data_IF_614407071323
#
_entry.id   IF_614407071323
#
_cell.length_a   1.000
_cell.length_b   1.000
_cell.length_c   1.000
_cell.angle_alpha   90.00
_cell.angle_beta   90.00
_cell.angle_gamma   90.00
#
_symmetry.space_group_name_H-M   'P 1'
#
loop_
_entity.id
_entity.type
_entity.pdbx_description
1 polymer ?
#
# COMPACT_ATOMS: atom_id res chain seq x y z
N UNK A 1 -3.78 16.49 -16.43
CA UNK A 1 -3.63 15.11 -15.76
C UNK A 1 -3.12 15.18 -14.45
N UNK A 2 -3.92 14.84 -13.35
CA UNK A 2 -3.28 14.48 -12.18
C UNK A 2 -2.66 13.37 -11.91
N UNK A 3 -1.79 12.92 -12.64
CA UNK A 3 -1.08 11.76 -12.26
C UNK A 3 -1.03 11.18 -10.81
N UNK A 4 -1.90 10.91 -9.98
CA UNK A 4 -2.28 10.83 -8.75
C UNK A 4 -1.74 9.17 -8.10
N UNK A 5 -0.56 8.85 -7.66
CA UNK A 5 -0.71 7.47 -7.22
C UNK A 5 -1.20 7.14 -5.82
N UNK A 6 -2.11 6.87 -5.77
CA UNK A 6 -2.59 6.31 -4.23
C UNK A 6 -1.89 5.62 -3.39
N UNK A 7 -1.76 6.67 -2.03
CA UNK A 7 -0.86 6.22 -0.57
C UNK A 7 -0.63 4.87 -1.07
N UNK A 8 -1.84 4.08 -1.19
CA UNK A 8 -1.64 2.41 -1.32
C UNK A 8 -0.78 1.79 -2.28
N UNK A 9 -0.59 2.75 -3.61
CA UNK A 9 0.33 1.88 -4.67
C UNK A 9 1.62 2.53 -3.99
N UNK A 10 2.21 3.57 -3.33
CA UNK A 10 3.00 3.77 -2.71
C UNK A 10 3.25 3.16 -2.06
N UNK A 11 2.71 2.36 -0.90
CA UNK A 11 3.25 1.06 0.31
C UNK A 11 3.79 0.17 -0.35
N UNK A 12 2.68 -0.02 -1.51
CA UNK A 12 3.10 -1.27 -2.78
C UNK A 12 4.42 -1.39 -2.96
N UNK A 13 4.67 -0.55 -3.81
CA UNK A 13 6.30 -0.54 -4.45
C UNK A 13 7.36 -0.29 -2.79
N UNK A 14 7.08 0.28 -2.15
CA UNK A 14 7.68 0.55 -0.66
C UNK A 14 7.95 -0.83 0.03
N UNK A 15 6.73 -1.72 0.03
CA UNK A 15 7.37 -3.22 0.34
C UNK A 15 7.90 -3.79 -0.33
N UNK A 16 8.18 -3.98 -1.83
CA UNK A 16 8.66 -4.47 -3.15
C UNK A 16 10.11 -4.28 -3.01
N UNK A 17 10.45 -2.83 -2.55
CA UNK A 17 12.04 -2.21 -2.45
C UNK A 17 12.31 -2.80 -1.40
N UNK A 18 11.97 -2.95 0.07
CA UNK A 18 12.82 -3.33 1.06
C UNK A 18 13.16 -4.93 0.72
N UNK A 19 12.41 -6.11 0.22
CA UNK A 19 12.69 -6.98 -0.10
C UNK A 19 14.53 -7.17 -0.98
N UNK A 20 14.19 -5.96 -2.24
CA UNK A 20 15.72 -6.13 -3.08
C UNK A 20 17.06 -5.52 -1.97
N UNK A 21 16.66 -4.19 -0.68
CA UNK A 21 17.64 -4.50 0.40
C UNK A 21 17.34 -5.38 1.13
N UNK A 22 16.37 -6.51 1.31
CA UNK A 22 17.36 -7.70 2.34
C UNK A 22 17.92 -8.42 1.42
N UNK A 23 17.82 -8.49 -0.04
CA UNK A 23 18.69 -9.40 -0.77
C UNK A 23 20.29 -8.95 -0.71
N UNK A 24 20.30 -7.16 -0.89
CA UNK A 24 21.67 -6.76 -1.09
C UNK A 24 22.25 -7.03 0.55
N UNK A 25 21.40 -6.69 1.46
CA UNK A 25 22.45 -7.23 2.62
C UNK A 25 22.95 -8.96 3.03
N UNK A 26 21.91 -9.80 2.33
CA UNK A 26 22.51 -10.74 2.29
C UNK A 26 23.71 -11.55 1.74
N UNK A 27 24.11 -10.27 0.32
CA UNK A 27 24.97 -10.39 -0.09
C UNK A 27 26.11 -10.39 0.06
N UNK A 28 26.27 -9.05 0.90
CA UNK A 28 27.61 -8.79 1.34
C UNK A 28 27.52 -8.99 2.68
N UNK A 29 26.57 -9.92 3.34
CA UNK A 29 27.07 -10.43 4.17
C UNK A 29 27.73 -12.08 3.93
N UNK A 30 27.97 -12.46 2.60
CA UNK A 30 28.38 -13.44 2.24
C UNK A 30 30.12 -13.17 1.87
N UNK A 31 30.40 -11.68 1.98
CA UNK A 31 31.94 -11.49 1.50
C UNK A 31 32.57 -11.31 2.44
N UNK A 32 31.80 -11.30 3.91
CA UNK A 32 32.41 -11.89 5.27
C UNK A 32 32.51 -13.00 5.88
N UNK A 33 32.68 -14.05 4.94
CA UNK A 33 32.85 -15.27 4.80
C UNK A 33 34.10 -15.76 5.65
N UNK A 34 35.13 -14.70 6.36
CA UNK A 34 36.09 -15.45 7.38
C UNK A 34 35.78 -15.03 8.16
N UNK A 35 34.77 -14.52 8.76
CA UNK A 35 34.44 -14.94 10.50
C UNK A 35 32.63 -15.49 9.90
N UNK A 36 32.38 -16.10 10.54
CA UNK A 36 30.92 -16.80 10.72
C UNK A 36 30.12 -15.96 11.64
N UNK A 37 30.78 -15.42 12.62
CA UNK A 37 29.56 -14.50 13.72
C UNK A 37 29.14 -13.42 12.45
N UNK A 38 29.97 -12.81 12.14
CA UNK A 38 29.64 -11.68 11.05
C UNK A 38 28.50 -11.96 9.89
N UNK A 39 28.91 -13.05 9.33
CA UNK A 39 27.85 -14.01 8.11
C UNK A 39 26.58 -14.00 8.73
N UNK A 40 26.39 -14.52 9.71
CA UNK A 40 25.72 -15.17 10.43
C UNK A 40 24.68 -13.85 10.84
N UNK A 41 25.01 -12.67 11.92
CA UNK A 41 24.07 -11.26 12.01
C UNK A 41 23.51 -10.90 10.55
N UNK A 42 24.33 -10.84 9.30
CA UNK A 42 23.92 -10.11 8.23
C UNK A 42 23.03 -10.92 7.67
N UNK A 43 23.38 -12.43 7.69
CA UNK A 43 22.30 -13.46 7.00
C UNK A 43 20.78 -13.52 7.89
N UNK A 44 21.11 -13.32 9.14
CA UNK A 44 19.25 -13.11 9.78
C UNK A 44 19.10 -11.55 9.79
N UNK A 45 19.66 -10.95 10.11
CA UNK A 45 19.07 -9.31 9.53
C UNK A 45 18.21 -9.65 7.97
N UNK A 46 18.83 -10.26 7.65
CA UNK A 46 18.10 -10.16 5.92
C UNK A 46 16.93 -10.67 5.76
N UNK A 47 16.99 -12.26 6.20
CA UNK A 47 15.35 -12.11 7.01
C UNK A 47 14.52 -11.85 7.57
N UNK A 48 15.15 -10.66 8.95
CA UNK A 48 14.23 -9.93 9.23
C UNK A 48 13.68 -8.88 8.50
N UNK A 49 14.34 -8.30 7.33
CA UNK A 49 13.82 -7.95 6.50
C UNK A 49 12.82 -7.88 5.28
N UNK A 50 12.99 -9.44 5.09
CA UNK A 50 12.19 -9.54 4.29
C UNK A 50 10.60 -10.44 4.81
N UNK A 51 11.36 -10.75 6.14
CA UNK A 51 9.63 -10.94 6.75
C UNK A 51 8.94 -9.83 7.06
N UNK A 52 9.38 -8.42 7.42
CA UNK A 52 9.06 -7.02 7.83
C UNK A 52 8.22 -6.66 6.27
N UNK A 53 9.03 -6.97 5.69
CA UNK A 53 8.58 -6.78 3.55
C UNK A 53 7.09 -7.72 3.32
N UNK A 54 7.26 -8.97 3.96
CA UNK A 54 6.02 -10.04 3.82
C UNK A 54 4.65 -8.96 5.26
N UNK A 55 5.23 -8.65 6.43
CA UNK A 55 4.01 -7.92 7.13
C UNK A 55 3.37 -6.71 6.45
N UNK A 56 4.05 -6.10 6.19
CA UNK A 56 3.55 -4.93 5.18
C UNK A 56 2.62 -5.24 4.08
N UNK A 57 2.81 -6.42 3.16
CA UNK A 57 2.26 -6.71 2.04
C UNK A 57 1.03 -6.93 2.82
N UNK A 58 1.52 -7.90 3.99
CA UNK A 58 0.22 -8.76 4.31
C UNK A 58 -1.13 -8.50 4.88
N UNK A 59 -0.71 -6.64 5.43
CA UNK A 59 -1.25 -5.65 6.37
C UNK A 59 -2.28 -4.76 4.96
N UNK A 60 -2.00 -4.68 3.92
CA UNK A 60 -2.37 -4.13 2.59
C UNK A 60 -3.35 -5.11 2.02
N UNK A 61 -3.00 -6.26 2.10
CA UNK A 61 -3.73 -7.22 1.42
C UNK A 61 -5.01 -7.60 2.53
N UNK A 62 -4.82 -7.11 3.84
CA UNK A 62 -6.18 -7.20 4.73
C UNK A 62 -7.25 -5.90 4.38
N UNK A 63 -6.18 -4.70 4.25
CA UNK A 63 -6.68 -3.47 4.03
C UNK A 63 -7.40 -3.72 2.25
N UNK A 64 -7.59 -4.67 1.37
CA UNK A 64 -8.32 -4.98 -0.35
C UNK A 64 -9.27 -5.78 0.05
N UNK A 65 -9.02 -7.02 1.05
CA UNK A 65 -10.32 -7.44 1.51
C UNK A 65 -11.32 -7.35 2.22
N UNK A 66 -11.20 -5.34 2.78
CA UNK A 66 -12.42 -5.10 3.14
C UNK A 66 -13.13 -4.31 2.24
N UNK A 67 -12.73 -4.22 1.28
CA UNK A 67 -12.93 -2.82 0.02
C UNK A 67 -14.62 -3.48 -0.64
N UNK A 68 -15.35 -2.37 -0.33
CA UNK A 68 -16.46 -2.18 -0.68
C UNK A 68 -16.77 -2.66 -2.62
N UNK A 69 -17.22 -3.84 -3.70
CA UNK A 69 -17.25 -3.89 -5.04
C UNK A 69 -18.36 -2.56 -5.47
N UNK A 70 -18.43 -2.04 -6.01
CA UNK A 70 -19.23 -1.21 -6.69
C UNK A 70 -18.56 -1.22 -8.36
N UNK A 71 -19.56 -1.14 -9.14
CA UNK A 71 -19.76 -0.73 -10.73
C UNK A 71 -19.29 0.54 -10.70
N UNK A 72 -18.35 0.97 -11.37
CA UNK A 72 -17.92 2.20 -11.96
C UNK A 72 -19.42 2.51 -13.23
N UNK A 73 -19.65 4.04 -13.07
CA UNK A 73 -20.85 4.10 -14.09
C UNK A 73 -20.30 4.97 -15.43
N UNK A 74 -19.15 5.33 -15.61
CA UNK A 74 -18.38 5.21 -16.82
C UNK A 74 -17.79 4.35 -17.36
N UNK A 75 -17.08 3.32 -16.78
CA UNK A 75 -16.47 2.26 -17.22
C UNK A 75 -17.28 0.75 -17.27
N UNK A 76 -18.34 0.82 -16.32
CA UNK A 76 -19.17 -0.17 -16.11
C UNK A 76 -18.32 -1.52 -15.71
N UNK A 77 -16.87 -1.30 -14.88
CA UNK A 77 -16.33 -2.35 -14.53
C UNK A 77 -16.39 -2.02 -12.94
N UNK A 78 -16.48 -3.17 -12.58
CA UNK A 78 -16.54 -3.83 -11.04
C UNK A 78 -14.82 -3.27 -10.22
N UNK A 79 -15.13 -2.07 -9.44
CA UNK A 79 -14.02 -1.42 -8.94
C UNK A 79 -14.68 -1.46 -7.24
N UNK A 80 -13.34 -2.09 -6.81
CA UNK A 80 -13.14 -1.81 -5.18
C UNK A 80 -13.14 -0.07 -4.80
N UNK A 81 -13.32 -0.46 -3.99
CA UNK A 81 -13.33 1.37 -2.96
C UNK A 81 -13.28 1.39 -1.70
N UNK A 82 -11.69 1.54 -1.45
CA UNK A 82 -11.24 1.55 -0.16
C UNK A 82 -11.48 2.73 0.58
N UNK A 83 -12.20 3.51 0.38
CA UNK A 83 -12.58 4.67 1.41
C UNK A 83 -13.83 5.04 0.60
N UNK A 84 -14.47 6.98 1.60
CA UNK A 84 -15.78 7.24 0.79
C UNK A 84 -15.30 8.07 -0.45
N UNK A 85 -14.08 8.37 -0.51
CA UNK A 85 -13.62 8.62 -2.01
C UNK A 85 -12.38 8.15 -2.92
N UNK A 86 -12.59 7.60 -3.73
CA UNK A 86 -11.79 6.63 -4.35
C UNK A 86 -11.25 7.01 -5.75
N UNK A 87 -10.35 6.46 -6.21
CA UNK A 87 -10.45 6.69 -8.01
C UNK A 87 -10.59 5.39 -8.59
N UNK A 88 -11.40 5.05 -9.83
CA UNK A 88 -11.65 3.93 -10.13
C UNK A 88 -10.07 3.59 -10.65
N UNK A 89 -9.71 2.20 -10.24
CA UNK A 89 -8.75 1.50 -10.42
C UNK A 89 -8.47 1.17 -12.52
N UNK A 90 -9.73 1.29 -13.29
CA UNK A 90 -9.70 1.11 -14.25
C UNK A 90 -9.16 2.35 -15.07
N UNK A 91 -10.39 3.49 -15.05
CA UNK A 91 -10.83 4.73 -15.78
C UNK A 91 -9.70 5.91 -15.00
N UNK A 92 -9.43 5.55 -13.75
CA UNK A 92 -9.13 6.47 -13.01
C UNK A 92 -9.86 7.96 -12.52
N UNK A 93 -10.96 7.88 -12.43
CA UNK A 93 -12.21 8.61 -13.07
C UNK A 93 -12.50 8.79 -11.07
N UNK A 94 -12.74 10.12 -10.77
CA UNK A 94 -12.84 10.03 -9.25
C UNK A 94 -14.62 9.10 -9.09
N UNK A 95 -14.53 8.45 -8.17
CA UNK A 95 -15.58 7.85 -7.93
C UNK A 95 -15.82 8.87 -6.07
N UNK A 96 -17.06 8.76 -5.55
CA UNK A 96 -17.44 9.17 -4.71
C UNK A 96 -18.86 8.11 -3.70
N UNK A 97 -18.80 7.52 -2.81
CA UNK A 97 -19.71 7.22 -2.08
C UNK A 97 -20.96 7.66 -1.53
N UNK A 98 -20.74 8.43 -1.39
CA UNK A 98 -21.58 9.71 -0.54
C UNK A 98 -22.37 10.60 -1.66
N UNK A 99 -23.92 10.80 -1.45
CA UNK A 99 -24.48 11.98 -1.99
C UNK A 99 -24.41 13.48 -1.90
N UNK A 100 -23.23 13.41 -0.22
CA UNK A 100 -22.97 14.66 0.08
C UNK A 100 -21.53 15.30 -0.08
N UNK A 101 -21.21 14.74 -1.43
CA UNK A 101 -19.69 15.08 -1.70
C UNK A 101 -20.21 15.14 -3.40
N UNK A 102 -21.82 15.05 -3.75
CA UNK A 102 -22.07 15.43 -5.47
C UNK A 102 -21.63 16.94 -5.88
N UNK A 103 -20.98 17.37 -6.23
CA UNK A 103 -20.17 18.35 -6.99
C UNK A 103 -19.20 19.26 -6.30
N UNK A 104 -18.51 18.80 -5.49
CA UNK A 104 -17.08 19.19 -4.44
C UNK A 104 -16.12 18.11 -5.84
N UNK A 105 -15.12 19.41 -5.68
CA UNK A 105 -14.03 19.06 -6.20
C UNK A 105 -13.05 17.65 -5.37
N UNK A 106 -12.76 16.48 -6.30
CA UNK A 106 -12.12 15.36 -5.57
C UNK A 106 -11.19 15.65 -4.59
N UNK A 107 -11.25 15.48 -3.04
CA UNK A 107 -9.99 15.72 -2.38
C UNK A 107 -10.38 14.24 -1.36
N UNK A 108 -8.72 13.67 -1.29
CA UNK A 108 -8.71 12.96 -0.31
C UNK A 108 -8.96 12.96 1.43
N UNK A 109 -9.18 14.42 1.64
CA UNK A 109 -9.11 14.55 2.81
C UNK A 109 -10.53 14.22 3.66
N UNK A 110 -11.57 13.89 2.80
CA UNK A 110 -12.86 13.22 2.68
C UNK A 110 -13.02 11.56 3.37
N UNK A 111 -11.74 10.76 3.43
CA UNK A 111 -11.46 9.76 3.48
C UNK A 111 -10.96 9.40 4.91
N UNK A 112 -10.39 11.04 5.75
CA UNK A 112 -9.75 11.15 6.78
C UNK A 112 -11.40 11.15 7.51
N UNK A 113 -11.67 10.21 8.56
CA UNK A 113 -12.62 10.10 9.77
C UNK A 113 -11.94 11.41 10.65
N UNK A 114 -13.06 11.97 10.31
CA UNK A 114 -12.96 13.24 11.50
C UNK A 114 -12.71 12.54 12.59
N UNK A 115 -11.73 12.65 13.38
CA UNK A 115 -11.99 11.93 14.86
C UNK A 115 -13.22 12.15 15.50
N UNK A 116 -14.07 11.64 15.51
CA UNK A 116 -14.94 11.77 16.70
C UNK A 116 -14.47 12.03 18.15
N UNK A 117 -13.56 13.39 18.48
CA UNK A 117 -13.67 13.60 19.84
C UNK A 117 -14.48 13.49 20.29
N UNK A 118 -14.66 11.93 20.76
CA UNK A 118 -15.63 11.59 22.15
C UNK A 118 -15.21 12.22 23.58
N UNK A 119 -15.83 13.08 23.83
CA UNK A 119 -15.87 14.08 24.78
C UNK A 119 -16.25 12.77 26.23
#
# INVERSE_FOLDING_TARGET
MAKYSSKINKIRTFALSLIFVGFIVMYIGIFFRNSPLIMSIFMLLGVIFIIASTGIYFWIGMLSTKAVQVVCPNCEKATKVLGRVDMCMHCNEPLTLDASLEGKEFDQKYNKKEKRIEQ
#
